data_IF_552478415658
#
_entry.id   IF_552478415658
#
_cell.length_a   1.000
_cell.length_b   1.000
_cell.length_c   1.000
_cell.angle_alpha   90.00
_cell.angle_beta   90.00
_cell.angle_gamma   90.00
#
_symmetry.space_group_name_H-M   'P 1'
#
loop_
_entity.id
_entity.type
_entity.pdbx_description
1 polymer ?
#
# COMPACT_ATOMS: atom_id res chain seq x y z
N UNK A 1 -48.41 -6.93 -35.22
CA UNK A 1 -47.53 -5.53 -36.00
C UNK A 1 -46.65 -5.56 -35.42
N UNK A 2 -45.81 -5.78 -36.13
CA UNK A 2 -44.26 -5.63 -35.93
C UNK A 2 -43.19 -4.57 -36.30
N UNK A 3 -42.47 -4.06 -35.18
CA UNK A 3 -41.27 -3.23 -35.67
C UNK A 3 -40.40 -3.60 -34.70
N UNK A 4 -39.38 -4.03 -35.21
CA UNK A 4 -37.74 -3.74 -34.61
C UNK A 4 -36.88 -2.95 -35.17
N UNK A 5 -36.09 -1.59 -34.27
CA UNK A 5 -35.48 -0.67 -34.68
C UNK A 5 -33.84 -1.31 -34.31
N UNK A 6 -32.92 -1.36 -35.27
CA UNK A 6 -31.72 -1.78 -35.51
C UNK A 6 -31.13 -0.77 -35.72
N UNK A 7 -29.56 -0.39 -35.53
CA UNK A 7 -28.65 0.62 -36.22
C UNK A 7 -27.98 2.10 -35.24
N UNK A 8 -27.09 2.05 -34.84
CA UNK A 8 -25.38 1.54 -35.58
C UNK A 8 -24.68 2.27 -34.80
N UNK A 9 -23.23 1.51 -34.78
CA UNK A 9 -21.96 2.39 -34.09
C UNK A 9 -21.80 2.58 -35.81
N UNK A 10 -20.96 3.92 -35.11
CA UNK A 10 -20.33 5.13 -36.40
C UNK A 10 -18.80 4.95 -35.91
N UNK A 11 -18.27 4.37 -36.06
CA UNK A 11 -16.13 4.60 -36.17
C UNK A 11 -15.97 5.58 -37.12
N UNK A 12 -15.95 7.30 -36.49
CA UNK A 12 -14.82 7.86 -37.47
C UNK A 12 -13.53 8.17 -37.53
N UNK A 13 -12.85 7.19 -38.18
CA UNK A 13 -11.20 7.27 -38.26
C UNK A 13 -11.05 8.82 -39.13
N UNK A 14 -10.77 9.59 -38.72
CA UNK A 14 -10.01 11.00 -39.42
C UNK A 14 -8.56 10.76 -40.12
N UNK A 15 -8.22 10.30 -41.36
CA UNK A 15 -7.12 10.20 -41.78
C UNK A 15 -6.86 11.61 -42.44
N UNK A 16 -5.67 12.36 -41.70
CA UNK A 16 -5.65 13.41 -42.49
C UNK A 16 -4.16 13.45 -43.72
N UNK A 17 -4.35 14.27 -44.80
CA UNK A 17 -3.55 14.02 -45.97
C UNK A 17 -2.65 15.24 -45.65
N UNK A 18 -1.42 15.35 -46.18
CA UNK A 18 -0.65 16.29 -45.81
C UNK A 18 -0.68 17.13 -47.05
N UNK A 19 -0.74 18.05 -47.42
CA UNK A 19 -0.56 19.22 -48.57
C UNK A 19 0.98 20.11 -48.71
N UNK A 20 1.32 19.07 -49.51
CA UNK A 20 2.98 20.07 -50.33
C UNK A 20 2.40 21.45 -50.79
N UNK A 21 3.25 22.30 -49.40
CA UNK A 21 3.42 23.77 -49.97
C UNK A 21 4.89 23.90 -50.29
N UNK A 22 5.49 24.17 -51.45
CA UNK A 22 6.80 24.54 -51.95
C UNK A 22 6.78 26.35 -51.37
N UNK A 23 8.13 26.96 -50.61
CA UNK A 23 8.59 28.32 -50.35
C UNK A 23 9.91 27.93 -50.31
N UNK A 24 10.38 28.19 -51.65
CA UNK A 24 12.29 28.58 -51.37
C UNK A 24 12.75 29.93 -50.57
N UNK A 25 13.43 30.00 -49.56
CA UNK A 25 14.31 30.70 -49.20
C UNK A 25 14.99 30.66 -48.06
N UNK A 26 16.47 31.08 -48.14
CA UNK A 26 17.59 31.23 -47.15
C UNK A 26 18.17 29.39 -45.79
N UNK A 27 19.31 30.29 -46.08
CA UNK A 27 20.80 29.43 -45.41
C UNK A 27 20.46 28.64 -44.48
N UNK A 28 21.64 27.93 -44.00
CA UNK A 28 21.78 26.75 -42.89
C UNK A 28 22.33 27.80 -41.98
N UNK A 29 21.34 27.28 -40.67
CA UNK A 29 21.76 27.70 -39.33
C UNK A 29 21.79 26.17 -39.04
N UNK A 30 22.81 26.06 -37.71
CA UNK A 30 22.78 24.30 -37.42
C UNK A 30 21.89 24.25 -36.09
N UNK A 31 21.13 22.91 -36.62
CA UNK A 31 19.81 22.00 -36.00
C UNK A 31 21.41 21.86 -34.71
N UNK A 32 20.75 22.90 -33.53
CA UNK A 32 20.84 22.27 -32.20
C UNK A 32 20.11 20.32 -32.06
N UNK A 33 21.03 19.62 -31.91
CA UNK A 33 20.20 17.91 -31.59
C UNK A 33 19.91 18.56 -30.16
N UNK A 34 18.24 18.31 -29.78
CA UNK A 34 17.72 18.13 -28.86
C UNK A 34 18.64 16.84 -27.98
N UNK A 35 19.01 16.79 -27.00
CA UNK A 35 19.46 15.41 -26.02
C UNK A 35 17.68 14.87 -25.63
N UNK A 36 17.91 13.97 -26.27
CA UNK A 36 17.19 13.20 -25.96
C UNK A 36 17.40 12.84 -24.27
N UNK A 37 16.53 12.91 -23.41
CA UNK A 37 16.50 12.86 -21.92
C UNK A 37 17.04 11.39 -22.02
N UNK A 38 18.23 11.10 -21.75
CA UNK A 38 18.76 9.44 -21.34
C UNK A 38 17.89 8.36 -20.54
N UNK A 39 16.61 7.85 -20.86
CA UNK A 39 15.71 7.16 -19.70
C UNK A 39 16.79 5.92 -18.99
N UNK A 40 17.03 6.63 -17.57
CA UNK A 40 17.67 5.70 -16.58
C UNK A 40 16.89 4.16 -17.10
N UNK A 41 17.63 2.89 -17.09
CA UNK A 41 17.07 1.53 -17.46
C UNK A 41 16.62 1.56 -16.02
N UNK A 42 14.74 1.03 -16.72
CA UNK A 42 14.34 0.48 -15.95
C UNK A 42 14.36 -1.04 -15.45
N UNK A 43 14.71 -0.82 -14.18
CA UNK A 43 15.08 -1.80 -13.44
C UNK A 43 13.50 -2.51 -13.48
N UNK A 44 13.84 -4.49 -14.84
CA UNK A 44 12.45 -5.23 -14.93
C UNK A 44 11.79 -5.40 -13.31
N UNK A 45 10.69 -5.31 -13.07
CA UNK A 45 10.35 -6.15 -11.73
C UNK A 45 9.90 -7.38 -12.37
N UNK A 46 9.99 -8.14 -11.99
CA UNK A 46 9.84 -9.70 -12.12
C UNK A 46 8.03 -9.63 -11.44
N UNK A 47 7.46 -9.19 -13.00
CA UNK A 47 6.09 -9.07 -12.73
C UNK A 47 4.94 -10.45 -12.65
N UNK A 48 5.48 -11.85 -12.24
CA UNK A 48 5.32 -12.67 -11.97
C UNK A 48 4.94 -13.73 -10.69
N UNK A 49 6.15 -13.31 -9.76
CA UNK A 49 6.24 -13.81 -8.68
C UNK A 49 5.12 -13.34 -7.47
N UNK A 50 4.05 -14.14 -7.19
CA UNK A 50 3.32 -13.80 -5.68
C UNK A 50 4.09 -13.18 -4.88
N UNK A 51 3.04 -12.11 -4.51
CA UNK A 51 3.63 -11.97 -3.10
C UNK A 51 2.53 -12.42 -1.78
N UNK A 52 3.25 -11.92 -0.39
CA UNK A 52 2.27 -12.68 0.51
C UNK A 52 1.64 -10.71 1.37
N UNK A 53 0.57 -11.14 1.10
CA UNK A 53 -0.03 -10.38 1.12
C UNK A 53 -0.81 -10.71 3.31
N UNK A 54 -0.05 -9.78 4.21
CA UNK A 54 -0.41 -9.27 5.17
C UNK A 54 -1.69 -8.51 5.76
N UNK A 55 -2.56 -9.05 6.31
CA UNK A 55 -3.51 -8.12 6.38
C UNK A 55 -4.10 -8.41 8.16
N UNK A 56 -3.84 -6.98 8.74
CA UNK A 56 -3.95 -7.03 10.43
C UNK A 56 -5.30 -6.09 10.21
N UNK A 57 -5.85 -6.34 11.10
CA UNK A 57 -7.34 -5.86 11.37
C UNK A 57 -7.63 -4.76 12.68
N UNK A 58 -7.86 -4.23 12.79
CA UNK A 58 -8.46 -2.87 14.14
C UNK A 58 -9.03 -2.55 13.92
N UNK A 59 -9.65 -2.37 15.35
CA UNK A 59 -11.09 -1.36 15.89
C UNK A 59 -10.23 -0.34 16.61
N UNK A 60 -10.09 0.67 16.25
CA UNK A 60 -9.36 1.37 16.88
C UNK A 60 -7.63 1.14 17.34
N UNK A 61 -7.25 1.10 18.28
CA UNK A 61 -6.44 0.58 18.88
C UNK A 61 -6.28 -0.79 19.08
N UNK A 62 -7.16 -1.44 19.53
CA UNK A 62 -7.56 -3.41 19.35
C UNK A 62 -7.57 -3.92 18.39
N UNK A 63 -6.39 -4.98 18.38
CA UNK A 63 -6.39 -5.65 17.35
C UNK A 63 -7.40 -7.00 17.51
N UNK A 64 -8.17 -6.99 16.34
CA UNK A 64 -9.79 -8.20 16.28
C UNK A 64 -9.12 -8.95 14.75
N UNK A 65 -7.85 -9.15 14.73
CA UNK A 65 -7.56 -9.87 13.43
C UNK A 65 -8.39 -11.48 13.42
N UNK A 66 -8.08 -11.86 14.52
CA UNK A 66 -8.30 -13.40 14.88
C UNK A 66 -10.17 -13.04 14.89
N UNK A 67 -10.32 -12.61 15.03
CA UNK A 67 -12.10 -11.83 15.39
C UNK A 67 -13.00 -11.91 13.86
N UNK A 68 -11.72 -11.95 12.84
CA UNK A 68 -12.30 -10.96 11.72
C UNK A 68 -12.15 -11.87 10.27
N UNK A 69 -13.19 -11.92 9.32
CA UNK A 69 -13.32 -12.70 8.00
C UNK A 69 -12.19 -11.65 7.43
N UNK A 70 -11.68 -11.69 6.29
CA UNK A 70 -11.49 -10.82 5.24
C UNK A 70 -11.24 -11.31 3.72
N UNK A 71 -11.92 -10.34 3.05
CA UNK A 71 -12.02 -11.24 1.30
C UNK A 71 -11.11 -10.31 1.08
N UNK A 72 -10.20 -10.46 -0.12
CA UNK A 72 -9.40 -9.88 -0.76
C UNK A 72 -9.68 -10.33 -2.13
N UNK A 73 -10.19 -8.83 -2.71
CA UNK A 73 -10.77 -8.75 -4.28
C UNK A 73 -9.50 -8.19 -4.87
N UNK A 74 -9.58 -8.46 -6.47
CA UNK A 74 -8.62 -7.86 -7.29
C UNK A 74 -9.71 -6.21 -7.50
N UNK A 75 -9.07 -5.13 -7.68
CA UNK A 75 -9.47 -3.92 -7.55
C UNK A 75 -10.50 -3.90 -8.73
N UNK A 76 -11.83 -3.70 -8.67
CA UNK A 76 -12.65 -3.49 -9.74
C UNK A 76 -13.74 -4.63 -10.17
N UNK A 77 -12.85 -5.89 -9.60
CA UNK A 77 -14.00 -7.19 -9.74
C UNK A 77 -14.45 -7.73 -7.92
N UNK A 78 -15.45 -7.60 -7.89
CA UNK A 78 -16.14 -8.25 -6.78
C UNK A 78 -16.51 -9.89 -6.87
N UNK A 79 -16.47 -10.31 -7.49
CA UNK A 79 -17.74 -11.74 -7.66
C UNK A 79 -16.38 -12.58 -6.87
N UNK A 80 -15.21 -12.96 -7.25
CA UNK A 80 -14.76 -14.03 -6.74
C UNK A 80 -13.12 -13.53 -5.52
N UNK A 81 -13.86 -13.71 -4.28
CA UNK A 81 -12.80 -13.02 -2.90
C UNK A 81 -11.86 -14.36 -2.91
N UNK A 82 -10.76 -14.03 -2.50
CA UNK A 82 -10.01 -14.91 -1.44
C UNK A 82 -10.38 -14.29 0.00
N UNK A 83 -11.04 -15.67 0.61
CA UNK A 83 -11.20 -15.66 1.77
C UNK A 83 -10.19 -15.77 2.72
N UNK A 84 -9.63 -15.18 4.09
CA UNK A 84 -8.56 -15.52 4.70
C UNK A 84 -9.25 -14.61 6.14
N UNK A 85 -8.75 -15.90 7.23
CA UNK A 85 -8.76 -15.48 8.31
C UNK A 85 -7.23 -15.90 8.77
N UNK A 86 -6.97 -15.24 10.27
CA UNK A 86 -6.05 -14.86 10.48
C UNK A 86 -5.78 -16.54 11.75
N UNK A 87 -4.69 -17.17 11.66
CA UNK A 87 -4.57 -18.13 12.79
C UNK A 87 -3.76 -17.74 14.05
N UNK A 88 -3.05 -16.48 13.71
CA UNK A 88 -2.37 -15.78 14.79
C UNK A 88 -1.89 -14.46 14.65
N UNK A 89 -2.82 -13.62 14.66
CA UNK A 89 -3.03 -12.06 14.81
C UNK A 89 -2.89 -11.84 13.28
N UNK A 90 -2.16 -12.26 12.71
CA UNK A 90 -2.12 -12.08 10.97
C UNK A 90 -3.13 -13.05 10.09
N UNK A 91 -3.68 -12.14 8.97
CA UNK A 91 -4.38 -13.14 8.12
C UNK A 91 -3.39 -13.00 6.56
N UNK A 92 -2.97 -13.82 5.74
CA UNK A 92 -1.99 -14.07 5.15
C UNK A 92 -3.08 -14.82 3.43
N UNK A 93 -2.26 -14.34 2.71
CA UNK A 93 -2.71 -14.45 1.13
C UNK A 93 -1.90 -14.49 0.09
N UNK A 94 -1.20 -15.49 -0.86
CA UNK A 94 -0.43 -14.86 -1.75
C UNK A 94 -1.37 -14.60 -2.75
N UNK A 95 -1.11 -13.41 -3.28
CA UNK A 95 -1.59 -12.41 -4.61
C UNK A 95 -0.29 -11.85 -5.21
N UNK A 96 -0.44 -11.92 -6.61
CA UNK A 96 0.34 -11.11 -7.36
C UNK A 96 0.24 -9.81 -7.09
N UNK A 97 1.21 -8.87 -7.66
CA UNK A 97 1.27 -7.33 -7.48
C UNK A 97 -0.13 -6.88 -8.36
N UNK A 98 -0.16 -5.69 -7.62
CA UNK A 98 -1.51 -4.78 -8.45
C UNK A 98 -2.78 -4.40 -7.27
N UNK A 99 -3.53 -3.53 -7.50
CA UNK A 99 -4.56 -3.17 -7.13
C UNK A 99 -5.79 -3.95 -6.66
N UNK A 100 -5.87 -4.37 -5.11
CA UNK A 100 -7.23 -5.08 -4.42
C UNK A 100 -7.81 -4.11 -3.57
N UNK A 101 -9.11 -4.10 -3.78
CA UNK A 101 -10.14 -4.05 -2.46
C UNK A 101 -10.24 -5.25 -1.60
N UNK A 102 -10.31 -4.69 0.04
CA UNK A 102 -10.28 -5.57 1.18
C UNK A 102 -11.76 -5.32 1.45
N UNK A 103 -12.19 -6.53 1.98
CA UNK A 103 -14.00 -6.45 2.74
C UNK A 103 -13.27 -7.33 4.13
N UNK A 104 -12.95 -6.50 5.38
CA UNK A 104 -13.56 -6.66 6.77
C UNK A 104 -14.38 -7.00 7.64
N UNK A 105 -14.53 -7.93 8.15
CA UNK A 105 -16.29 -8.46 8.37
C UNK A 105 -15.71 -8.97 10.07
N UNK A 106 -16.09 -8.53 10.83
CA UNK A 106 -16.04 -8.64 12.48
C UNK A 106 -16.82 -9.73 12.73
N UNK A 107 -16.87 -10.84 13.07
CA UNK A 107 -17.66 -11.77 14.14
C UNK A 107 -17.88 -11.31 15.54
N UNK A 108 -18.74 -11.37 16.19
CA UNK A 108 -18.74 -11.64 17.56
C UNK A 108 -19.95 -12.14 17.97
N UNK A 109 -19.58 -13.35 18.88
CA UNK A 109 -20.88 -14.30 19.20
C UNK A 109 -21.90 -14.58 18.07
N UNK A 110 -21.66 -15.11 17.02
CA UNK A 110 -22.34 -15.42 15.99
C UNK A 110 -23.26 -14.06 15.08
N UNK A 111 -22.51 -13.01 15.50
CA UNK A 111 -23.29 -11.89 14.88
C UNK A 111 -21.82 -10.83 14.23
N UNK A 112 -22.12 -9.85 13.33
CA UNK A 112 -21.46 -9.15 12.75
C UNK A 112 -21.42 -8.01 13.52
N UNK A 113 -20.46 -7.59 13.82
CA UNK A 113 -19.61 -6.69 14.56
C UNK A 113 -19.44 -5.50 13.97
N UNK A 114 -18.74 -5.43 12.86
CA UNK A 114 -18.67 -4.27 11.89
C UNK A 114 -17.97 -5.24 10.41
N UNK A 115 -18.01 -3.52 9.67
CA UNK A 115 -18.03 -4.05 7.88
C UNK A 115 -16.81 -2.54 7.87
N UNK A 116 -15.91 -3.49 7.26
CA UNK A 116 -14.85 -2.34 6.81
C UNK A 116 -14.48 -2.48 5.45
N UNK A 117 -14.64 -1.25 4.64
CA UNK A 117 -13.91 -1.54 3.08
C UNK A 117 -12.88 -1.19 2.68
N UNK A 118 -11.80 -1.30 2.73
CA UNK A 118 -10.29 -0.73 2.30
C UNK A 118 -10.20 -0.76 0.82
N UNK A 119 -10.31 0.15 -0.14
CA UNK A 119 -10.50 -0.15 -1.47
C UNK A 119 -8.64 0.78 -2.26
N UNK A 120 -8.67 0.17 -3.17
CA UNK A 120 -7.75 0.19 -4.47
C UNK A 120 -6.00 0.28 -3.54
N UNK A 121 -5.80 -0.68 -2.93
CA UNK A 121 -4.69 -0.81 -1.92
C UNK A 121 -3.81 -1.34 -3.07
N UNK A 122 -2.70 -0.98 -3.47
CA UNK A 122 -1.56 -1.03 -3.88
C UNK A 122 -0.65 -1.91 -3.62
N UNK A 123 -0.79 -3.53 -3.63
CA UNK A 123 0.55 -4.44 -3.61
C UNK A 123 1.09 -4.57 -4.17
N UNK A 124 2.58 -4.44 -3.75
CA UNK A 124 3.86 -4.42 -4.60
C UNK A 124 4.84 -4.82 -4.39
N UNK A 125 5.79 -5.39 -4.59
CA UNK A 125 7.10 -5.77 -4.48
C UNK A 125 7.77 -4.61 -4.10
N UNK A 126 8.80 -4.27 -2.82
CA UNK A 126 9.43 -3.61 -2.16
C UNK A 126 10.55 -4.33 -1.86
N UNK A 127 11.64 -3.86 -2.33
CA UNK A 127 12.84 -4.47 -1.64
C UNK A 127 13.27 -5.21 -0.13
N UNK A 128 12.93 -4.07 0.20
CA UNK A 128 12.75 -4.48 2.28
C UNK A 128 11.81 -5.15 2.53
N UNK A 129 11.15 -5.57 1.68
CA UNK A 129 9.66 -6.37 2.14
C UNK A 129 9.91 -7.63 2.05
N UNK A 130 10.71 -7.76 1.22
CA UNK A 130 11.04 -9.45 0.63
C UNK A 130 9.87 -10.63 0.16
N UNK A 131 9.38 -9.84 -0.58
CA UNK A 131 8.36 -10.26 -1.60
C UNK A 131 6.69 -9.98 -0.11
N UNK A 132 6.80 -9.92 0.82
CA UNK A 132 5.49 -9.87 1.75
C UNK A 132 5.25 -8.24 1.57
N UNK A 133 3.47 -7.89 1.64
CA UNK A 133 3.36 -6.38 2.02
C UNK A 133 2.04 -6.39 2.58
N UNK A 134 2.50 -5.64 3.83
CA UNK A 134 1.37 -5.37 4.44
C UNK A 134 0.04 -4.35 4.51
N UNK A 135 -1.04 -4.54 4.87
CA UNK A 135 -2.21 -3.70 4.70
C UNK A 135 -2.71 -3.99 6.15
N UNK A 136 -2.97 -2.63 7.06
CA UNK A 136 -3.56 -2.38 7.95
C UNK A 136 -5.25 -1.91 7.79
N UNK A 137 -6.50 -2.77 8.37
CA UNK A 137 -7.68 -2.07 8.25
C UNK A 137 -8.10 -1.94 9.27
N UNK A 138 -8.67 -0.45 9.63
CA UNK A 138 -9.17 -0.43 10.98
C UNK A 138 -10.59 -0.04 10.59
N UNK A 139 -11.41 -0.74 11.42
CA UNK A 139 -12.84 -0.43 11.49
C UNK A 139 -13.50 0.95 11.67
N UNK A 140 -12.66 1.92 12.48
CA UNK A 140 -12.89 2.44 12.94
C UNK A 140 -12.22 3.88 11.80
N UNK A 141 -12.60 4.76 11.32
CA UNK A 141 -12.03 5.69 10.25
C UNK A 141 -11.23 7.06 10.87
N UNK A 142 -10.14 7.30 10.65
CA UNK A 142 -9.60 7.79 11.14
C UNK A 142 -8.24 7.78 11.64
N UNK A 143 -7.96 6.72 11.61
CA UNK A 143 -6.84 5.67 12.11
C UNK A 143 -5.72 5.63 11.32
N UNK A 144 -4.50 5.45 10.97
CA UNK A 144 -3.47 5.43 10.24
C UNK A 144 -2.68 4.35 10.52
N UNK A 145 -1.71 3.43 10.14
CA UNK A 145 -0.79 2.50 10.57
C UNK A 145 0.35 3.26 10.09
N UNK A 146 1.63 3.04 10.94
CA UNK A 146 3.22 2.83 10.60
C UNK A 146 3.49 1.34 11.22
N UNK A 147 4.00 0.78 9.64
CA UNK A 147 5.27 -0.32 9.83
C UNK A 147 6.71 -0.21 9.90
N UNK A 148 7.33 -0.37 11.17
CA UNK A 148 8.73 0.08 11.35
C UNK A 148 9.90 -1.64 11.00
N UNK A 149 10.56 -1.97 10.11
CA UNK A 149 10.87 -2.54 10.21
C UNK A 149 12.74 -2.33 10.28
N UNK A 150 13.83 -3.11 10.69
CA UNK A 150 15.19 -3.00 10.79
C UNK A 150 15.63 -3.31 9.49
N UNK A 151 16.33 -2.64 8.65
CA UNK A 151 16.84 -2.49 7.05
C UNK A 151 17.54 -4.00 6.61
N UNK A 152 18.46 -4.43 7.85
CA UNK A 152 19.54 -5.62 7.89
C UNK A 152 18.56 -6.49 8.40
N UNK A 153 17.13 -6.75 8.47
CA UNK A 153 16.61 -7.97 9.08
C UNK A 153 15.93 -8.69 7.48
N UNK A 154 16.88 -9.47 7.27
CA UNK A 154 16.56 -10.27 5.74
C UNK A 154 15.67 -11.48 6.47
N UNK A 155 15.52 -12.08 8.13
CA UNK A 155 14.79 -13.22 7.97
C UNK A 155 13.98 -13.23 8.94
N UNK A 156 12.67 -13.97 9.08
CA UNK A 156 11.72 -13.51 9.57
C UNK A 156 12.10 -13.92 10.88
N UNK A 157 12.13 -13.28 12.21
CA UNK A 157 12.52 -13.52 13.50
C UNK A 157 11.42 -12.50 14.62
N UNK A 158 12.05 -12.80 16.17
CA UNK A 158 11.34 -11.59 16.53
C UNK A 158 12.80 -10.77 16.97
N UNK A 159 11.45 -9.50 17.12
CA UNK A 159 12.10 -8.46 17.22
C UNK A 159 12.24 -7.75 18.44
N UNK A 160 13.83 -7.79 18.66
CA UNK A 160 14.37 -7.51 19.64
C UNK A 160 14.64 -6.12 20.16
N UNK A 161 14.37 -5.71 19.18
CA UNK A 161 14.34 -3.94 19.53
C UNK A 161 12.80 -3.45 20.13
N UNK A 162 12.92 -2.15 20.20
CA UNK A 162 11.91 -1.79 21.04
C UNK A 162 11.59 -0.22 19.78
N UNK A 163 10.04 0.48 20.04
CA UNK A 163 9.79 1.61 19.68
C UNK A 163 9.01 1.81 20.10
N UNK A 164 8.87 3.63 20.51
CA UNK A 164 7.67 4.04 21.05
C UNK A 164 7.15 5.70 20.08
N UNK A 165 5.87 5.76 19.87
CA UNK A 165 5.81 6.70 18.86
C UNK A 165 5.03 7.71 19.82
N UNK A 166 5.34 9.00 18.69
CA UNK A 166 4.75 9.92 19.91
C UNK A 166 4.01 11.49 19.04
N UNK A 167 3.50 11.90 19.24
CA UNK A 167 2.98 13.60 18.35
C UNK A 167 4.29 13.95 18.07
N UNK A 168 4.25 14.28 16.72
CA UNK A 168 5.41 15.19 15.92
C UNK A 168 5.94 16.48 17.34
N UNK A 169 6.72 16.52 17.45
CA UNK A 169 7.25 18.27 18.25
C UNK A 169 7.04 17.49 19.72
N UNK A 170 5.94 16.52 20.03
CA UNK A 170 5.95 16.37 21.17
C UNK A 170 6.50 15.00 21.91
N UNK A 171 7.55 14.46 22.86
CA UNK A 171 8.07 13.29 23.32
C UNK A 171 7.39 13.71 24.28
N UNK A 172 6.68 14.02 25.05
CA UNK A 172 6.42 13.75 26.62
C UNK A 172 5.08 11.98 27.20
N UNK A 173 4.53 12.58 25.95
CA UNK A 173 3.56 11.17 25.98
C UNK A 173 3.71 10.14 24.55
N UNK A 174 3.87 8.83 24.88
CA UNK A 174 3.72 7.82 23.80
C UNK A 174 2.08 7.87 23.54
N UNK A 175 1.84 8.24 21.93
CA UNK A 175 0.64 8.35 21.61
C UNK A 175 0.38 7.09 20.81
N UNK A 176 0.82 5.90 20.78
CA UNK A 176 0.25 4.47 21.29
C UNK A 176 0.88 3.11 21.55
N UNK A 177 0.83 2.24 21.61
CA UNK A 177 1.34 1.33 22.02
C UNK A 177 1.79 0.23 20.68
N UNK A 178 3.28 -0.18 20.28
CA UNK A 178 3.80 -0.92 19.44
C UNK A 178 2.86 -2.49 19.21
N UNK A 179 2.52 -3.02 18.08
CA UNK A 179 2.05 -4.18 17.84
C UNK A 179 3.23 -5.36 17.24
N UNK A 180 3.62 -6.26 18.00
CA UNK A 180 4.86 -7.42 17.18
C UNK A 180 3.93 -7.85 16.15
N UNK A 181 5.08 -7.74 15.21
CA UNK A 181 4.59 -9.29 13.95
C UNK A 181 6.20 -9.71 13.57
N UNK A 182 6.23 -10.57 12.55
CA UNK A 182 7.36 -10.87 12.36
C UNK A 182 8.26 -9.94 11.66
N UNK A 183 9.76 -9.96 12.42
CA UNK A 183 10.39 -8.82 11.87
C UNK A 183 10.23 -7.46 11.92
N UNK A 184 8.50 -6.78 12.70
CA UNK A 184 8.48 -5.62 12.52
C UNK A 184 8.01 -5.42 13.74
N UNK A 185 7.88 -4.13 14.32
CA UNK A 185 6.95 -2.97 15.03
C UNK A 185 5.94 -2.52 14.32
N UNK A 186 4.42 -2.71 14.23
CA UNK A 186 3.55 -1.63 14.32
C UNK A 186 2.21 -1.00 14.86
N UNK A 187 2.84 0.06 14.84
CA UNK A 187 1.77 1.27 15.68
C UNK A 187 0.24 1.58 14.45
N UNK A 188 -0.61 1.46 15.49
CA UNK A 188 -1.89 1.97 14.76
C UNK A 188 -2.13 3.22 15.75
N UNK A 189 -2.83 4.11 15.26
CA UNK A 189 -2.63 5.53 15.78
C UNK A 189 -3.22 6.43 15.20
N UNK A 190 -4.26 7.44 15.49
CA UNK A 190 -5.05 8.85 15.08
C UNK A 190 -4.08 9.13 13.74
N UNK A 191 -4.85 9.45 12.33
CA UNK A 191 -4.53 10.15 11.41
C UNK A 191 -3.43 11.04 11.97
N UNK A 192 -2.27 11.39 11.76
CA UNK A 192 -1.69 12.91 12.04
C UNK A 192 0.10 12.71 11.56
N UNK A 193 0.70 13.87 12.25
CA UNK A 193 2.40 13.78 11.89
C UNK A 193 2.85 12.85 13.30
N UNK A 194 3.69 12.14 13.44
CA UNK A 194 4.36 11.50 14.65
C UNK A 194 6.07 11.36 14.14
N UNK A 195 6.70 11.31 15.99
CA UNK A 195 7.91 11.25 15.73
C UNK A 195 8.27 9.75 16.39
N UNK A 196 8.46 9.20 15.73
CA UNK A 196 9.22 7.72 16.32
C UNK A 196 11.03 7.44 17.20
N UNK A 197 10.94 6.99 18.93
CA UNK A 197 11.92 6.56 18.83
C UNK A 197 12.41 5.18 18.38
N UNK A 198 13.16 4.53 17.89
CA UNK A 198 13.57 3.60 17.60
C UNK A 198 14.93 3.22 18.92
N UNK A 199 14.80 2.22 19.43
CA UNK A 199 15.61 2.16 20.70
C UNK A 199 16.32 0.36 19.85
N UNK A 200 17.12 0.33 19.33
CA UNK A 200 18.39 -0.90 19.27
C UNK A 200 18.49 -1.85 20.49
N UNK A 201 18.77 -2.93 19.62
CA UNK A 201 18.95 -3.55 21.47
C UNK A 201 20.60 -3.06 21.67
N UNK A 202 21.25 -2.45 20.95
CA UNK A 202 22.94 -2.32 21.38
C UNK A 202 22.78 -0.90 20.16
N UNK A 203 23.59 0.12 20.94
CA UNK A 203 23.80 1.23 20.37
C UNK A 203 22.37 2.77 21.08
N UNK A 204 22.76 3.49 19.91
CA UNK A 204 22.22 5.11 20.64
C UNK A 204 20.44 4.86 20.16
N UNK A 205 19.35 5.82 20.64
CA UNK A 205 18.29 5.65 20.22
C UNK A 205 18.07 6.77 18.86
N UNK A 206 17.22 6.23 17.69
CA UNK A 206 17.44 6.57 16.27
C UNK A 206 15.81 7.41 16.57
N UNK A 207 16.10 8.80 15.97
CA UNK A 207 14.70 9.39 15.65
C UNK A 207 14.18 9.22 13.92
N UNK A 208 13.03 8.52 14.12
CA UNK A 208 12.37 8.98 12.83
C UNK A 208 11.63 9.99 12.95
N UNK A 209 11.57 11.70 12.36
CA UNK A 209 11.22 12.57 12.78
C UNK A 209 10.20 12.82 11.35
N UNK A 210 8.66 13.50 12.22
CA UNK A 210 7.43 13.79 10.97
C UNK A 210 6.98 12.92 9.76
N UNK A 211 6.84 11.65 10.53
CA UNK A 211 6.06 10.52 9.80
C UNK A 211 4.73 10.72 9.96
N UNK A 212 4.05 11.14 8.86
CA UNK A 212 2.49 11.69 8.03
C UNK A 212 2.04 10.06 8.18
N UNK A 213 1.15 10.39 8.83
CA UNK A 213 0.25 8.58 8.84
C UNK A 213 -1.01 9.11 8.34
N UNK A 214 -1.67 9.12 6.87
CA UNK A 214 -2.59 9.10 6.81
C UNK A 214 -4.10 8.11 7.09
N UNK A 215 -4.95 8.61 7.48
CA UNK A 215 -5.88 7.93 7.51
C UNK A 215 -6.05 7.05 6.48
N UNK A 216 -6.72 5.75 7.07
CA UNK A 216 -6.92 4.76 6.34
C UNK A 216 -5.89 4.13 5.80
N UNK A 217 -4.60 4.69 5.44
CA UNK A 217 -3.65 4.47 5.10
C UNK A 217 -1.95 3.56 6.19
N UNK A 218 -1.80 2.89 5.41
CA UNK A 218 -0.18 1.77 6.04
C UNK A 218 0.78 2.62 5.52
N UNK A 219 1.87 3.06 6.70
CA UNK A 219 3.21 3.50 5.71
C UNK A 219 4.23 2.75 6.45
N UNK A 220 5.17 2.81 5.67
CA UNK A 220 6.40 1.59 5.63
C UNK A 220 7.57 2.85 6.07
N UNK A 221 8.02 2.10 7.09
CA UNK A 221 9.75 2.57 7.44
C UNK A 221 10.40 2.31 7.38
N UNK A 222 11.53 1.66 7.22
CA UNK A 222 13.08 1.35 7.88
C UNK A 222 13.70 2.21 8.56
N UNK A 223 14.86 1.61 9.38
CA UNK A 223 15.46 2.41 10.13
C UNK A 223 17.32 1.34 10.36
N UNK A 224 18.27 2.01 10.76
CA UNK A 224 19.45 1.20 11.26
C UNK A 224 19.92 0.90 12.52
#
# INVERSE_FOLDING_TARGET
>A
MTQREVWATVVLCAVVVPSAGVVQGLPAVGALQTAQPSQAPAVPQATGQPLTLEVRVFDATDEVTSETRVRVFKAGNRTDPRTIRATSGVATVDVPAGFYDLQAVREREGQVAGIRWAERRLVQRYPDQQGRHMEMVNLQPGYGALQIRRRSSTEPGDVTWRASIYKSGNATEEAGRSNKGDGYLLFVVPAGSYDVQVLPAIGQPIWLRDVELPADQTRFKTWE
#
